data_IF_269679857914
#
_entry.id   IF_269679857914
#
_cell.length_a   1.000
_cell.length_b   1.000
_cell.length_c   1.000
_cell.angle_alpha   90.00
_cell.angle_beta   90.00
_cell.angle_gamma   90.00
#
_symmetry.space_group_name_H-M   'P 1'
#
loop_
_entity.id
_entity.type
_entity.pdbx_description
1 polymer ?
#
# COMPACT_ATOMS: atom_id res chain seq x y z
N UNK A 1 6.64 -8.58 3.71
CA UNK A 1 8.24 -8.34 2.42
C UNK A 1 9.38 -7.73 2.94
N UNK A 2 10.11 -7.90 2.84
CA UNK A 2 11.28 -7.17 3.56
C UNK A 2 12.08 -6.21 3.10
N UNK A 3 12.50 -4.64 3.85
CA UNK A 3 12.84 -3.65 3.96
C UNK A 3 13.82 -3.93 4.47
N UNK A 4 15.14 -3.10 3.49
CA UNK A 4 16.39 -2.82 3.95
C UNK A 4 16.09 -1.79 5.00
N UNK A 5 17.03 -1.57 5.85
CA UNK A 5 17.18 -0.57 7.05
C UNK A 5 17.34 0.61 6.40
N UNK A 6 18.27 0.88 5.77
CA UNK A 6 18.31 2.09 4.66
C UNK A 6 17.11 2.85 3.87
N UNK A 7 16.01 2.00 3.56
CA UNK A 7 14.74 2.30 2.93
C UNK A 7 13.57 2.40 4.18
N UNK A 8 13.74 2.30 5.44
CA UNK A 8 12.47 2.21 6.40
C UNK A 8 12.84 4.00 6.57
N UNK A 9 11.96 4.42 6.66
CA UNK A 9 11.27 5.72 7.20
C UNK A 9 10.40 5.61 8.53
N UNK A 10 11.14 6.27 9.58
CA UNK A 10 10.89 6.23 10.93
C UNK A 10 9.97 7.17 11.30
N UNK A 11 9.99 8.34 10.44
CA UNK A 11 9.14 9.52 10.56
C UNK A 11 7.94 9.37 10.22
N UNK A 12 6.41 9.68 10.51
CA UNK A 12 5.24 9.59 9.95
C UNK A 12 5.21 10.81 9.29
N UNK A 13 5.33 11.94 9.02
CA UNK A 13 5.13 13.11 8.62
C UNK A 13 5.86 13.17 7.35
N UNK A 14 7.29 12.84 7.20
CA UNK A 14 7.72 12.01 5.66
C UNK A 14 7.23 11.27 4.95
N UNK A 15 6.77 10.07 5.95
CA UNK A 15 5.56 9.06 5.02
C UNK A 15 4.23 9.56 4.58
N UNK A 16 3.17 10.31 5.28
CA UNK A 16 2.54 11.70 4.62
C UNK A 16 2.89 12.00 3.44
N UNK A 17 3.82 13.04 3.36
CA UNK A 17 4.31 13.84 2.32
C UNK A 17 4.72 12.82 1.06
N UNK A 18 5.22 11.27 1.51
CA UNK A 18 5.72 10.42 0.49
C UNK A 18 4.40 10.14 0.04
N UNK A 19 2.92 9.54 0.59
CA UNK A 19 2.19 9.23 -0.02
C UNK A 19 1.14 10.35 -0.74
N UNK A 20 1.29 11.47 -0.04
CA UNK A 20 0.86 12.59 -0.58
C UNK A 20 0.99 13.50 -2.13
N UNK A 21 2.53 13.18 -2.36
CA UNK A 21 3.00 13.34 -3.14
C UNK A 21 3.48 12.30 -4.23
N UNK A 22 3.16 11.45 -3.77
CA UNK A 22 3.43 9.96 -4.74
C UNK A 22 2.33 9.07 -4.55
N UNK A 23 0.55 9.33 -4.82
CA UNK A 23 -0.55 8.37 -4.50
C UNK A 23 -0.68 6.99 -5.40
N UNK A 24 0.25 6.13 -5.14
CA UNK A 24 0.83 4.83 -5.99
C UNK A 24 0.58 3.99 -4.88
N UNK A 25 0.09 2.92 -4.79
CA UNK A 25 0.46 2.06 -3.76
C UNK A 25 0.64 0.79 -5.13
N UNK A 26 1.74 -0.83 -4.24
CA UNK A 26 1.44 -1.98 -4.84
C UNK A 26 0.72 -2.65 -3.18
N UNK A 27 -0.29 -3.03 -3.78
CA UNK A 27 -0.64 -4.03 -2.66
C UNK A 27 -1.23 -5.52 -3.55
N UNK A 28 -0.38 -6.22 -2.21
CA UNK A 28 0.15 -6.99 -1.84
C UNK A 28 -0.77 -8.33 -1.61
N UNK A 29 -1.58 -9.44 -1.83
CA UNK A 29 -1.87 -9.91 -0.79
C UNK A 29 -1.53 -11.90 -1.40
N UNK A 30 -1.14 -12.47 0.44
CA UNK A 30 -1.26 -13.74 0.32
C UNK A 30 -1.92 -14.90 0.88
N UNK A 31 -3.16 -14.51 0.45
CA UNK A 31 -4.65 -15.30 1.09
C UNK A 31 -4.57 -16.37 0.25
N UNK A 32 -4.76 -16.33 -0.84
CA UNK A 32 -4.59 -17.96 -1.51
C UNK A 32 -2.78 -18.33 -1.90
N UNK A 33 -2.59 -19.75 -2.20
CA UNK A 33 -1.29 -20.23 -2.10
C UNK A 33 -0.43 -19.76 -3.34
N UNK A 34 -0.78 -18.42 -4.34
CA UNK A 34 -0.19 -17.65 -4.76
C UNK A 34 -0.53 -16.40 -4.53
N UNK A 35 1.00 -15.94 -4.08
CA UNK A 35 0.97 -13.84 -3.87
C UNK A 35 0.47 -13.41 -4.85
N UNK A 36 -0.11 -12.35 -4.75
CA UNK A 36 -0.60 -11.12 -5.79
C UNK A 36 -0.31 -10.06 -5.46
N UNK A 37 0.28 -9.31 -6.45
CA UNK A 37 0.92 -7.74 -5.79
C UNK A 37 0.15 -7.32 -7.56
N UNK A 38 -0.56 -5.80 -6.99
CA UNK A 38 -1.15 -5.11 -8.12
C UNK A 38 -0.62 -3.81 -7.53
N UNK A 39 0.00 -2.59 -8.94
CA UNK A 39 -0.36 -1.54 -8.75
C UNK A 39 -1.66 -0.70 -8.70
N UNK A 40 -2.02 0.74 -7.79
CA UNK A 40 -3.22 0.93 -7.27
C UNK A 40 -2.67 2.34 -6.72
N UNK A 41 -3.45 3.17 -7.46
CA UNK A 41 -3.67 4.89 -7.00
C UNK A 41 -4.45 4.71 -6.02
N UNK A 42 -3.74 5.03 -4.57
CA UNK A 42 -4.10 5.66 -3.32
C UNK A 42 -4.44 6.66 -2.57
N UNK A 43 -4.85 7.31 -2.01
CA UNK A 43 -5.02 8.63 -1.43
C UNK A 43 -4.90 8.52 0.34
N UNK A 44 -4.19 9.42 0.91
CA UNK A 44 -4.17 9.32 2.61
C UNK A 44 -6.39 9.98 2.56
N UNK A 45 -6.25 9.65 3.84
CA UNK A 45 -7.69 10.42 4.18
C UNK A 45 -7.61 11.63 5.15
N UNK A 46 -8.02 12.87 5.32
CA UNK A 46 -7.77 13.90 5.67
C UNK A 46 -7.45 13.71 7.18
N UNK A 47 -7.85 12.62 7.81
CA UNK A 47 -7.78 12.14 9.19
C UNK A 47 -6.39 11.43 9.42
N UNK A 48 -5.76 11.54 8.47
CA UNK A 48 -4.80 10.36 8.33
C UNK A 48 -4.39 9.51 9.18
N UNK A 49 -5.91 8.09 9.02
CA UNK A 49 -5.82 6.85 9.52
C UNK A 49 -6.15 5.96 8.32
N UNK A 50 -6.61 6.32 7.45
CA UNK A 50 -7.15 5.50 6.08
C UNK A 50 -5.82 5.66 4.83
N UNK A 51 -5.64 4.86 4.28
CA UNK A 51 -5.56 4.82 1.86
C UNK A 51 -6.39 4.58 2.06
N UNK A 52 -7.02 5.60 0.96
CA UNK A 52 -8.49 5.14 0.28
C UNK A 52 -8.01 5.02 -1.56
N UNK A 53 -8.78 3.80 -2.05
CA UNK A 53 -8.63 3.62 -3.16
C UNK A 53 -9.47 3.41 -3.78
N UNK A 54 -9.76 3.00 -5.39
CA UNK A 54 -11.03 2.58 -6.37
C UNK A 54 -9.97 1.53 -6.65
N UNK A 55 -11.16 0.20 -6.37
CA UNK A 55 -11.16 -0.91 -7.68
C UNK A 55 -12.40 -0.73 -8.04
N UNK A 56 -12.55 -1.29 -9.65
CA UNK A 56 -13.45 -1.63 -10.33
C UNK A 56 -13.92 -3.43 -10.04
N UNK A 57 -15.26 -3.35 -10.11
CA UNK A 57 -15.80 -4.73 -8.92
C UNK A 57 -15.41 -6.02 -9.27
N UNK A 58 -15.04 -5.78 -10.90
CA UNK A 58 -14.23 -7.17 -11.62
C UNK A 58 -13.04 -7.65 -11.51
N UNK A 59 -12.69 -6.62 -11.33
CA UNK A 59 -11.32 -7.41 -11.71
C UNK A 59 -10.89 -8.07 -10.10
N UNK A 60 -9.40 -9.00 -11.05
CA UNK A 60 -9.21 -10.39 -9.96
C UNK A 60 -8.64 -9.89 -8.53
N UNK A 61 -8.24 -8.68 -8.30
CA UNK A 61 -7.52 -7.95 -7.31
C UNK A 61 -8.46 -7.93 -6.22
N UNK A 62 -10.07 -7.52 -6.59
CA UNK A 62 -11.22 -7.43 -5.89
C UNK A 62 -11.62 -8.82 -4.77
N UNK A 63 -11.81 -9.65 -5.48
CA UNK A 63 -12.09 -11.04 -4.67
C UNK A 63 -10.70 -11.53 -3.30
N UNK A 64 -9.57 -10.96 -4.21
CA UNK A 64 -8.06 -11.53 -2.90
C UNK A 64 -7.56 -10.05 -1.91
N UNK A 65 -8.18 -9.26 -2.23
CA UNK A 65 -7.92 -8.25 -0.59
C UNK A 65 -8.59 -8.70 0.49
N UNK A 66 -10.34 -9.28 0.26
CA UNK A 66 -11.22 -9.90 1.41
C UNK A 66 -10.67 -9.74 2.88
N UNK A 67 -9.16 -10.26 3.26
CA UNK A 67 -9.05 -11.15 3.73
C UNK A 67 -7.55 -10.52 4.49
N UNK A 68 -7.06 -9.86 4.25
CA UNK A 68 -5.38 -9.49 4.53
C UNK A 68 -4.56 -8.88 3.04
N UNK A 69 -4.34 -7.71 3.14
CA UNK A 69 -3.31 -7.10 2.43
C UNK A 69 -2.59 -6.22 2.71
N UNK A 70 -1.49 -6.32 2.23
CA UNK A 70 -0.19 -5.30 2.56
C UNK A 70 0.12 -4.01 1.27
N UNK A 71 0.07 -2.77 1.79
CA UNK A 71 0.00 -1.80 0.70
C UNK A 71 1.78 -1.77 0.86
N UNK A 72 2.28 -1.33 -0.52
CA UNK A 72 4.07 -0.94 -0.09
C UNK A 72 3.70 0.11 -1.41
N UNK A 73 4.23 1.46 -1.03
CA UNK A 73 4.28 2.40 -1.85
C UNK A 73 5.59 2.42 -2.72
N UNK A 74 5.62 2.61 -4.36
CA UNK A 74 6.77 2.12 -4.84
C UNK A 74 7.06 3.66 -6.02
N UNK A 75 7.37 4.91 -5.16
CA UNK A 75 7.97 5.81 -6.23
C UNK A 75 9.38 5.60 -6.50
N UNK A 76 10.31 5.99 -7.17
CA UNK A 76 11.81 6.27 -7.54
C UNK A 76 12.54 6.45 -6.32
N UNK A 77 12.05 6.16 -5.10
CA UNK A 77 12.33 6.48 -3.56
C UNK A 77 11.39 5.46 -2.52
N UNK A 78 12.09 5.37 -1.54
CA UNK A 78 11.89 4.34 -0.82
C UNK A 78 11.26 3.70 -0.52
N UNK A 79 11.30 1.88 -0.63
CA UNK A 79 9.87 1.40 -0.18
C UNK A 79 9.27 1.69 1.37
N UNK A 80 8.10 1.54 1.02
CA UNK A 80 7.20 1.33 2.41
C UNK A 80 6.16 0.30 2.64
N UNK A 81 6.32 -0.48 3.50
CA UNK A 81 5.77 -1.15 3.53
C UNK A 81 4.29 -1.39 5.12
N UNK A 82 3.22 -0.91 4.90
CA UNK A 82 2.09 -0.89 5.63
C UNK A 82 1.53 -2.15 5.62
N UNK A 83 1.61 -2.57 7.02
CA UNK A 83 0.95 -3.91 7.17
C UNK A 83 -0.97 -3.72 7.52
N UNK A 84 -0.80 -2.88 8.45
CA UNK A 84 -2.57 -2.88 8.70
C UNK A 84 -3.44 -1.57 8.90
N UNK A 85 -3.91 -1.22 7.44
CA UNK A 85 -4.64 0.13 7.56
C UNK A 85 -6.07 -0.52 6.38
N UNK A 86 -7.08 -1.01 7.49
CA UNK A 86 -8.62 -1.63 6.77
C UNK A 86 -9.88 -0.57 7.83
#
# INVERSE_FOLDING_TARGET
MYVPKHFQMADREDVYELITKHSFATLVSTNDEVPFATHLPLSLSDDQQYLIGHFARKKPAVARVRRAASISNFSRSPLLHFSHMV
#
